data_IF_485845986695
#
_entry.id   IF_485845986695
#
_cell.length_a   1.000
_cell.length_b   1.000
_cell.length_c   1.000
_cell.angle_alpha   90.00
_cell.angle_beta   90.00
_cell.angle_gamma   90.00
#
_symmetry.space_group_name_H-M   'P 1'
#
loop_
_entity.id
_entity.type
_entity.pdbx_description
1 polymer ?
#
# COMPACT_ATOMS: atom_id res chain seq x y z
N UNK A 1 -11.11 -2.15 1.92
CA UNK A 1 -10.77 -3.31 1.07
C UNK A 1 -9.74 -4.18 2.03
N UNK A 2 -10.25 -5.38 1.73
CA UNK A 2 -8.98 -6.41 2.26
C UNK A 2 -8.30 -7.35 1.36
N UNK A 3 -7.19 -7.72 1.66
CA UNK A 3 -5.95 -8.64 1.18
C UNK A 3 -4.71 -8.82 1.36
N UNK A 4 -3.85 -9.11 0.51
CA UNK A 4 -1.99 -9.40 1.41
C UNK A 4 -1.50 -8.47 0.29
N UNK A 5 -0.45 -8.10 1.31
CA UNK A 5 0.75 -6.94 0.70
C UNK A 5 1.50 -8.26 0.05
N UNK A 6 1.62 -8.16 -1.55
CA UNK A 6 2.22 -8.61 -2.60
C UNK A 6 3.83 -8.10 -2.80
N UNK A 7 3.81 -7.16 -2.85
CA UNK A 7 4.87 -6.42 -3.20
C UNK A 7 5.22 -5.06 -2.39
N UNK A 8 6.59 -4.47 -1.91
CA UNK A 8 6.71 -3.35 -1.00
C UNK A 8 8.20 -2.77 -2.32
N UNK A 9 7.50 -1.34 -2.07
CA UNK A 9 9.20 -0.76 -2.97
C UNK A 9 9.26 0.43 -1.66
N UNK A 10 10.19 0.73 -1.97
CA UNK A 10 10.80 1.72 -1.09
C UNK A 10 11.48 2.69 -1.65
N UNK A 11 11.43 3.75 -2.53
CA UNK A 11 12.09 4.78 -3.01
C UNK A 11 13.18 5.30 -2.49
N UNK A 12 14.34 5.31 -2.68
CA UNK A 12 15.80 5.79 -2.38
C UNK A 12 15.70 7.15 -1.95
N UNK A 13 14.88 8.30 -3.10
CA UNK A 13 15.49 8.91 -3.61
C UNK A 13 15.37 10.04 -1.86
N UNK A 14 16.38 10.92 -1.82
CA UNK A 14 16.60 11.93 -0.82
C UNK A 14 15.46 12.67 -0.37
N UNK A 15 15.03 12.86 -1.66
CA UNK A 15 13.96 14.41 -1.57
C UNK A 15 12.53 13.89 -1.48
N UNK A 16 12.19 12.41 -1.62
CA UNK A 16 10.71 12.26 -2.03
C UNK A 16 10.76 11.06 -1.41
N UNK A 17 10.39 11.04 0.46
CA UNK A 17 9.98 9.43 0.95
C UNK A 17 8.46 9.30 1.01
N UNK A 18 8.35 8.24 0.67
CA UNK A 18 6.96 7.57 0.56
C UNK A 18 7.52 6.10 -0.05
N UNK A 19 6.53 5.47 0.71
CA UNK A 19 6.52 3.48 0.85
C UNK A 19 4.84 3.47 -0.15
N UNK A 20 5.47 2.63 -1.21
CA UNK A 20 4.70 1.83 -1.99
C UNK A 20 4.18 0.48 -1.54
N UNK A 21 3.16 -0.36 -1.37
CA UNK A 21 2.64 -0.98 -1.02
C UNK A 21 1.47 -1.58 -1.98
N UNK A 22 2.13 -2.71 -2.64
CA UNK A 22 0.78 -3.70 -3.58
C UNK A 22 -0.18 -4.58 -2.73
N UNK A 23 -1.21 -4.18 -2.55
CA UNK A 23 -2.57 -5.61 -1.89
C UNK A 23 -3.25 -5.96 -2.74
N UNK A 24 -3.25 -6.98 -2.57
CA UNK A 24 -4.05 -7.98 -3.95
C UNK A 24 -4.91 -8.69 -3.18
N UNK A 25 -6.42 -9.20 -3.56
CA UNK A 25 -7.14 -10.30 -2.69
C UNK A 25 -7.75 -10.93 -3.68
N UNK A 26 -6.86 -11.33 -4.45
CA UNK A 26 -6.70 -12.98 -5.98
C UNK A 26 -7.43 -12.17 -7.07
N UNK A 27 -8.19 -10.97 -7.15
CA UNK A 27 -8.94 -10.63 -8.18
C UNK A 27 -8.19 -9.13 -8.84
N UNK A 28 -7.79 -8.51 -8.32
CA UNK A 28 -6.89 -7.43 -8.71
C UNK A 28 -5.71 -7.16 -7.54
N UNK A 29 -5.54 -5.93 -8.22
CA UNK A 29 -3.99 -5.07 -7.21
C UNK A 29 -4.72 -3.50 -7.17
N UNK A 30 -4.49 -3.19 -5.78
CA UNK A 30 -4.63 -1.88 -4.81
C UNK A 30 -3.26 -1.35 -4.52
N UNK A 31 -2.50 -0.58 -5.22
CA UNK A 31 -1.33 0.61 -5.16
C UNK A 31 -1.81 1.00 -3.93
N UNK A 32 -1.30 1.06 -2.30
CA UNK A 32 -1.14 1.94 -1.34
C UNK A 32 -0.06 2.76 -1.24
N UNK A 33 0.07 4.14 -1.26
CA UNK A 33 0.81 4.92 -1.23
C UNK A 33 0.97 5.84 -0.12
N UNK A 34 2.07 5.48 1.02
CA UNK A 34 2.52 6.29 2.32
C UNK A 34 3.64 7.75 1.74
N UNK A 35 3.04 8.88 2.15
CA UNK A 35 3.79 9.94 1.97
C UNK A 35 4.42 10.19 3.36
N UNK A 36 6.10 10.81 2.93
CA UNK A 36 6.39 10.73 4.32
C UNK A 36 6.97 10.09 5.09
N UNK A 37 6.93 8.73 4.87
CA UNK A 37 7.03 7.33 5.41
C UNK A 37 7.96 6.41 4.52
N UNK A 38 9.20 5.96 5.74
CA UNK A 38 9.79 5.07 4.71
C UNK A 38 9.55 3.52 5.39
N UNK A 39 8.89 3.65 6.15
CA UNK A 39 8.42 2.39 6.97
C UNK A 39 7.34 2.60 7.23
N UNK A 40 5.81 1.68 7.49
CA UNK A 40 4.98 1.64 8.27
C UNK A 40 4.92 0.18 8.84
N UNK A 41 4.18 0.07 10.15
CA UNK A 41 4.48 -0.72 11.21
C UNK A 41 3.47 -1.98 10.67
N UNK A 42 4.34 -3.33 10.66
CA UNK A 42 3.32 -4.67 10.69
C UNK A 42 3.40 -4.87 8.69
N UNK A 43 3.23 -3.39 7.89
CA UNK A 43 3.10 -3.67 6.54
C UNK A 43 3.95 -4.23 5.91
N UNK A 44 4.31 -5.81 5.32
CA UNK A 44 5.20 -6.48 4.98
C UNK A 44 4.88 -7.66 4.03
N UNK A 45 5.72 -8.05 3.27
CA UNK A 45 5.12 -8.99 1.69
C UNK A 45 4.55 -10.28 2.81
N UNK A 46 3.32 -10.76 2.22
CA UNK A 46 2.82 -12.17 3.11
C UNK A 46 2.06 -11.35 4.01
N UNK A 47 1.81 -10.34 4.32
CA UNK A 47 0.83 -9.65 5.35
C UNK A 47 -0.83 -9.70 4.78
N UNK A 48 -1.69 -10.29 5.87
CA UNK A 48 -2.95 -9.87 5.23
C UNK A 48 -3.49 -8.49 6.10
N UNK A 49 -3.73 -7.38 5.51
CA UNK A 49 -4.48 -5.96 5.67
C UNK A 49 -6.27 -5.86 5.11
N UNK A 50 -6.43 -4.98 6.12
CA UNK A 50 -7.53 -4.26 5.77
C UNK A 50 -7.61 -2.71 5.44
N UNK A 51 -7.58 -2.14 4.54
CA UNK A 51 -7.61 -0.64 4.13
C UNK A 51 -8.44 0.04 3.85
N UNK A 52 -8.90 1.97 4.49
CA UNK A 52 -9.48 2.47 4.15
C UNK A 52 -9.08 3.36 3.72
N UNK A 53 -10.01 4.47 2.81
CA UNK A 53 -9.37 5.31 2.34
C UNK A 53 -10.27 6.02 0.82
N UNK A 54 -9.90 6.98 0.29
CA UNK A 54 -10.37 6.66 -1.20
C UNK A 54 -9.68 6.14 -2.06
N UNK A 55 -10.24 5.42 -2.93
CA UNK A 55 -9.58 5.12 -4.47
C UNK A 55 -9.37 6.30 -5.86
N UNK A 56 -8.34 6.00 -6.02
CA UNK A 56 -8.21 6.89 -7.16
C UNK A 56 -7.62 6.26 -8.08
N UNK A 57 -7.79 6.77 -9.49
CA UNK A 57 -6.75 5.92 -10.90
C UNK A 57 -5.54 6.68 -11.49
N UNK A 58 -4.42 5.82 -11.31
CA UNK A 58 -3.36 7.12 -11.88
C UNK A 58 -2.78 5.86 -12.84
N UNK A 59 -2.68 6.20 -14.15
CA UNK A 59 -1.59 5.52 -14.82
C UNK A 59 -2.34 4.30 -15.37
N UNK A 60 -3.48 4.14 -15.09
CA UNK A 60 -4.26 2.80 -15.67
C UNK A 60 -4.05 1.62 -13.77
N UNK A 61 -3.56 2.40 -12.82
CA UNK A 61 -3.39 1.52 -11.52
C UNK A 61 -4.49 2.02 -10.68
N UNK A 62 -5.11 1.29 -9.75
CA UNK A 62 -5.89 2.01 -8.50
C UNK A 62 -4.73 2.05 -7.69
N UNK A 63 -5.00 3.06 -7.27
CA UNK A 63 -4.27 4.00 -5.74
C UNK A 63 -4.83 4.43 -4.88
N UNK A 64 -4.64 4.29 -3.46
CA UNK A 64 -5.32 5.12 -2.16
C UNK A 64 -4.09 5.74 -1.36
N UNK A 65 -4.12 6.67 -1.71
CA UNK A 65 -2.77 7.52 -0.56
C UNK A 65 -3.33 7.58 0.77
N UNK A 66 -2.02 7.30 1.65
CA UNK A 66 -2.32 7.39 2.85
C UNK A 66 -3.71 6.71 3.54
N UNK A 67 -3.90 5.58 3.40
CA UNK A 67 -5.16 4.81 3.52
C UNK A 67 -5.19 4.62 5.17
N UNK A 68 -6.16 4.28 5.83
CA UNK A 68 -6.41 3.74 6.85
C UNK A 68 -5.81 2.38 6.70
N UNK A 69 -5.12 1.63 8.11
CA UNK A 69 -5.02 -0.03 7.82
C UNK A 69 -5.21 -0.64 9.27
N UNK A 70 -5.28 -1.96 8.93
CA UNK A 70 -5.46 -2.77 9.89
C UNK A 70 -4.89 -4.00 9.31
N UNK A 71 -3.87 -4.55 10.54
CA UNK A 71 -3.40 -6.04 10.25
C UNK A 71 -4.46 -6.87 10.60
N UNK A 72 -4.23 -7.76 9.77
CA UNK A 72 -4.81 -8.84 10.34
C UNK A 72 -4.63 -10.48 11.02
N UNK A 73 -5.02 -11.19 11.21
CA UNK A 73 -4.47 -12.72 11.94
C UNK A 73 -3.71 -13.46 10.78
#
# INVERSE_FOLDING_TARGET
MQGQVAILTVTPAAEHRWLEAELTDGTGALTLIWMGRHRIAGVTPGRSLRVTGLISERGGRRVMFNPGYELLP
#
